data_IF_778016482439
#
_entry.id   IF_778016482439
#
_cell.length_a   1.000
_cell.length_b   1.000
_cell.length_c   1.000
_cell.angle_alpha   90.00
_cell.angle_beta   90.00
_cell.angle_gamma   90.00
#
_symmetry.space_group_name_H-M   'P 1'
#
loop_
_entity.id
_entity.type
_entity.pdbx_description
1 polymer ?
#
# COMPACT_ATOMS: atom_id res chain seq x y z
N UNK A 1 10.40 -13.55 -0.97
CA UNK A 1 11.52 -12.59 -0.68
C UNK A 1 10.83 -11.11 -0.62
N UNK A 2 11.04 -10.55 0.78
CA UNK A 2 10.68 -8.84 0.28
C UNK A 2 11.36 -7.88 -0.03
N UNK A 3 11.36 -7.11 -0.87
CA UNK A 3 12.24 -6.17 -1.47
C UNK A 3 12.70 -5.32 -0.28
N UNK A 4 14.65 -5.07 -0.43
CA UNK A 4 14.72 -4.48 0.70
C UNK A 4 15.32 -2.75 0.23
N UNK A 5 14.02 -2.18 0.13
CA UNK A 5 13.96 -0.71 -0.91
C UNK A 5 13.69 0.19 0.49
N UNK A 6 13.98 1.24 0.24
CA UNK A 6 13.23 2.54 1.12
C UNK A 6 12.21 2.82 1.12
N UNK A 7 11.26 2.70 1.63
CA UNK A 7 9.92 2.16 1.45
C UNK A 7 9.21 3.95 2.32
N UNK A 8 8.09 4.74 0.97
CA UNK A 8 7.55 5.99 1.96
C UNK A 8 6.04 5.03 1.46
N UNK A 9 5.15 5.05 2.18
CA UNK A 9 3.88 4.76 2.73
C UNK A 9 2.77 5.81 3.08
N UNK A 10 1.77 5.98 1.76
CA UNK A 10 1.44 7.54 1.84
C UNK A 10 -0.11 6.57 2.36
N UNK A 11 -1.19 7.35 3.04
CA UNK A 11 -2.56 7.31 2.86
C UNK A 11 -3.15 7.77 1.44
N UNK A 12 -4.52 7.21 1.48
CA UNK A 12 -5.49 7.15 0.07
C UNK A 12 -6.39 7.51 0.38
N UNK A 13 -7.78 7.70 -0.15
CA UNK A 13 -9.15 7.93 0.07
C UNK A 13 -9.69 6.82 0.73
N UNK A 14 -10.96 6.89 1.65
CA UNK A 14 -11.56 5.62 2.02
C UNK A 14 -12.97 5.85 2.56
N UNK A 15 -14.16 5.35 1.83
CA UNK A 15 -15.39 5.99 2.03
C UNK A 15 -15.59 5.32 3.63
N UNK A 16 -14.55 4.53 4.54
CA UNK A 16 -15.32 4.08 5.64
C UNK A 16 -14.57 4.46 6.98
N UNK A 17 -14.32 5.42 7.89
CA UNK A 17 -13.23 5.75 8.71
C UNK A 17 -12.95 5.00 9.58
N UNK A 18 -13.83 4.05 10.16
CA UNK A 18 -13.10 3.02 11.00
C UNK A 18 -12.88 1.71 10.26
N UNK A 19 -12.79 1.51 8.52
CA UNK A 19 -12.31 0.40 8.46
C UNK A 19 -10.62 0.65 7.94
N UNK A 20 -10.76 2.29 7.68
CA UNK A 20 -9.13 2.84 7.20
C UNK A 20 -8.60 3.16 8.34
N UNK A 21 -8.94 3.40 9.45
CA UNK A 21 -8.19 3.47 10.61
C UNK A 21 -7.92 1.50 11.43
N UNK A 22 -8.81 1.16 11.04
CA UNK A 22 -8.11 -0.81 11.06
C UNK A 22 -6.58 -0.97 10.40
N UNK A 23 -7.40 -0.47 9.01
CA UNK A 23 -6.10 -1.26 7.79
C UNK A 23 -4.93 -0.43 8.22
N UNK A 24 -4.88 0.84 8.13
CA UNK A 24 -4.00 1.63 8.55
C UNK A 24 -3.01 1.00 9.87
N UNK A 25 -3.62 1.03 11.12
CA UNK A 25 -3.19 -0.10 11.95
C UNK A 25 -2.11 -0.66 11.71
N UNK A 26 -3.07 -1.52 10.88
CA UNK A 26 -2.58 -3.14 10.43
C UNK A 26 -1.19 -3.14 9.66
N UNK A 27 -1.35 -1.66 8.66
CA UNK A 27 0.15 -1.78 7.91
C UNK A 27 1.15 -1.08 8.96
N UNK A 28 1.34 -0.23 9.16
CA UNK A 28 1.99 0.34 10.08
C UNK A 28 2.54 -0.88 11.04
N UNK A 29 1.59 -1.39 12.02
CA UNK A 29 2.08 -2.75 12.83
C UNK A 29 2.91 -4.02 12.03
N UNK A 30 2.77 -4.25 10.86
CA UNK A 30 3.63 -4.78 9.48
C UNK A 30 4.77 -4.04 9.38
N UNK A 31 4.91 -2.91 9.13
CA UNK A 31 6.14 -1.97 9.06
C UNK A 31 7.00 -2.15 10.22
N UNK A 32 6.49 -1.73 11.27
CA UNK A 32 7.59 -2.05 12.71
C UNK A 32 7.90 -3.28 13.23
N UNK A 33 7.11 -4.71 12.41
CA UNK A 33 7.21 -5.86 12.39
C UNK A 33 6.31 -6.08 14.09
N UNK A 34 5.38 -5.55 14.16
CA UNK A 34 4.46 -5.86 15.02
C UNK A 34 3.06 -6.31 15.06
N UNK A 35 2.97 -6.99 14.04
CA UNK A 35 1.75 -7.11 13.15
C UNK A 35 0.81 -8.30 13.89
N UNK A 36 1.78 -9.50 14.33
CA UNK A 36 1.23 -10.47 15.20
C UNK A 36 1.21 -10.27 16.69
N UNK A 37 1.43 -8.83 17.21
CA UNK A 37 1.17 -8.09 18.43
C UNK A 37 0.00 -7.37 18.72
N UNK A 38 -0.84 -7.07 17.09
CA UNK A 38 -2.03 -6.17 17.35
C UNK A 38 -3.24 -7.38 18.06
N UNK A 39 -3.65 -6.64 18.92
CA UNK A 39 -4.98 -7.22 19.62
C UNK A 39 -5.91 -7.53 18.41
N UNK A 40 -6.66 -8.73 19.35
CA UNK A 40 -8.13 -8.73 18.26
C UNK A 40 -9.31 -8.11 18.43
N UNK A 41 -8.84 -7.60 19.62
CA UNK A 41 -10.08 -5.94 19.47
C UNK A 41 -9.75 -4.73 19.52
N UNK A 42 -10.09 -4.01 19.52
CA UNK A 42 -9.57 -2.32 19.50
C UNK A 42 -9.63 -1.84 20.42
N UNK A 43 -8.15 -1.29 20.96
CA UNK A 43 -8.77 -0.98 22.85
C UNK A 43 -8.89 0.48 22.73
N UNK A 44 -9.86 0.72 23.83
CA UNK A 44 -10.62 2.55 24.16
C UNK A 44 -9.50 3.32 23.81
N UNK A 45 -10.65 3.97 23.00
CA UNK A 45 -9.25 5.87 22.67
C UNK A 45 -10.27 6.49 22.46
N UNK A 46 -9.94 7.90 22.32
CA UNK A 46 -10.64 8.79 21.99
C UNK A 46 -12.09 9.06 21.33
N UNK A 47 -11.68 8.10 20.38
CA UNK A 47 -12.78 7.81 18.93
C UNK A 47 -13.25 6.66 19.08
N UNK A 48 -13.25 6.05 20.51
CA UNK A 48 -13.99 4.16 20.69
C UNK A 48 -15.10 4.23 20.16
N UNK A 49 -16.04 4.80 21.02
CA UNK A 49 -17.63 4.92 19.98
C UNK A 49 -18.29 4.79 18.84
N UNK A 50 -16.84 5.05 18.03
CA UNK A 50 -16.92 4.98 16.64
C UNK A 50 -17.01 4.08 15.94
N UNK A 51 -16.68 2.78 16.59
CA UNK A 51 -16.39 1.82 16.17
C UNK A 51 -17.99 0.79 16.75
N UNK A 52 -18.57 1.22 17.90
CA UNK A 52 -19.58 0.64 18.19
C UNK A 52 -20.71 0.41 17.64
N UNK A 53 -21.71 -0.25 17.34
CA UNK A 53 -21.41 -1.54 18.39
C UNK A 53 -20.57 -2.64 18.33
N UNK A 54 -20.52 -3.06 17.02
CA UNK A 54 -20.52 -3.88 15.78
C UNK A 54 -18.89 -4.19 15.08
N UNK A 55 -17.84 -2.92 15.38
CA UNK A 55 -16.41 -2.46 14.92
C UNK A 55 -15.38 -2.56 15.72
N UNK A 56 -15.80 -3.64 17.07
CA UNK A 56 -14.43 -3.63 17.86
C UNK A 56 -13.55 -4.49 17.50
N UNK A 57 -13.71 -5.71 16.47
CA UNK A 57 -12.74 -6.17 16.19
C UNK A 57 -11.51 -5.72 15.25
N UNK A 58 -10.49 -6.20 15.18
CA UNK A 58 -9.33 -5.14 14.58
C UNK A 58 -9.49 -5.83 12.93
N UNK A 59 -9.91 -7.06 12.79
CA UNK A 59 -10.20 -7.86 11.36
C UNK A 59 -11.38 -8.16 11.21
N UNK A 60 -11.84 -7.36 9.81
CA UNK A 60 -12.83 -7.65 9.16
C UNK A 60 -12.90 -8.75 8.29
N UNK A 61 -14.27 -8.82 8.32
CA UNK A 61 -14.39 -10.01 7.35
C UNK A 61 -14.73 -9.80 5.65
N UNK A 62 -15.25 -10.83 4.79
CA UNK A 62 -15.50 -10.34 3.65
C UNK A 62 -16.88 -10.12 3.81
N UNK A 63 -17.51 -9.37 2.81
CA UNK A 63 -19.04 -9.65 2.43
C UNK A 63 -19.49 -10.73 2.06
N UNK A 64 -20.37 -11.57 2.65
CA UNK A 64 -20.52 -12.73 1.72
C UNK A 64 -21.75 -12.56 0.26
N UNK A 65 -22.23 -11.47 0.58
CA UNK A 65 -23.61 -11.21 -0.21
C UNK A 65 -22.99 -10.50 -1.74
N UNK A 66 -21.90 -10.05 -1.68
CA UNK A 66 -21.21 -9.56 -2.68
C UNK A 66 -20.55 -10.68 -3.35
N UNK A 67 -20.85 -10.79 -4.63
CA UNK A 67 -20.35 -12.00 -5.34
C UNK A 67 -18.98 -11.68 -6.03
N UNK A 68 -17.94 -12.06 -6.48
CA UNK A 68 -16.74 -12.01 -6.90
C UNK A 68 -16.98 -11.78 -8.60
N UNK A 69 -16.37 -10.39 -9.04
CA UNK A 69 -17.06 -10.33 -10.24
C UNK A 69 -15.67 -10.69 -10.88
N UNK A 70 -14.38 -10.81 -10.62
CA UNK A 70 -13.50 -11.22 -11.11
C UNK A 70 -13.15 -13.17 -11.08
N UNK A 71 -13.38 -12.93 -12.91
CA UNK A 71 -13.25 -14.66 -13.27
C UNK A 71 -12.07 -14.51 -13.27
N UNK A 72 -11.61 -15.88 -12.95
CA UNK A 72 -9.79 -16.44 -13.04
C UNK A 72 -9.50 -16.33 -14.52
N UNK A 73 -9.92 -16.44 -15.62
CA UNK A 73 -10.04 -16.10 -16.98
C UNK A 73 -9.68 -14.48 -17.06
N UNK A 74 -10.40 -13.72 -16.65
CA UNK A 74 -10.12 -12.57 -16.41
C UNK A 74 -8.80 -12.08 -15.73
N UNK A 75 -8.75 -12.51 -14.48
CA UNK A 75 -7.03 -12.34 -13.75
C UNK A 75 -6.16 -12.55 -14.63
N UNK A 76 -5.86 -13.43 -15.68
CA UNK A 76 -5.20 -14.25 -16.09
C UNK A 76 -4.18 -13.84 -17.14
N UNK A 77 -5.81 -13.09 -17.88
CA UNK A 77 -5.40 -12.25 -19.35
C UNK A 77 -4.92 -11.08 -18.64
N UNK A 78 -5.39 -10.24 -17.65
CA UNK A 78 -4.68 -8.74 -17.51
C UNK A 78 -3.29 -8.98 -16.90
N UNK A 79 -2.99 -10.17 -15.92
CA UNK A 79 -1.93 -10.77 -15.40
C UNK A 79 -0.69 -10.57 -16.80
N UNK A 80 -0.98 -11.55 -17.81
CA UNK A 80 -0.38 -11.52 -19.09
C UNK A 80 -0.13 -10.21 -19.77
N UNK A 81 -0.83 -9.25 -19.48
CA UNK A 81 -1.30 -8.19 -20.45
C UNK A 81 0.15 -7.48 -19.31
N UNK A 82 0.12 -7.27 -18.05
CA UNK A 82 0.61 -6.40 -17.48
C UNK A 82 2.40 -7.10 -17.80
N UNK A 83 2.89 -8.54 -17.68
CA UNK A 83 4.01 -8.31 -17.69
C UNK A 83 4.36 -8.17 -18.92
N UNK A 84 3.58 -8.66 -19.84
CA UNK A 84 4.03 -8.37 -21.69
C UNK A 84 4.49 -6.63 -21.96
N UNK A 85 4.12 -5.95 -20.71
CA UNK A 85 3.85 -4.04 -20.60
C UNK A 85 5.28 -3.91 -20.12
N UNK A 86 5.44 -4.37 -18.90
CA UNK A 86 6.34 -4.56 -18.02
C UNK A 86 8.03 -4.70 -18.73
N UNK A 87 8.00 -6.23 -19.47
CA UNK A 87 8.88 -6.21 -20.57
C UNK A 87 9.29 -5.34 -21.41
N UNK A 88 8.59 -4.76 -22.35
CA UNK A 88 8.67 -4.06 -23.42
C UNK A 88 9.53 -2.53 -22.52
N UNK A 89 8.50 -2.40 -21.48
CA UNK A 89 9.09 -0.66 -20.72
C UNK A 89 10.26 -1.04 -20.58
N UNK A 90 10.93 -2.36 -20.01
CA UNK A 90 12.14 -3.15 -19.47
C UNK A 90 13.37 -3.07 -20.72
N UNK A 91 12.87 -3.26 -22.15
CA UNK A 91 13.63 -3.22 -23.09
C UNK A 91 13.87 -1.73 -24.02
N UNK A 92 12.94 -0.86 -23.77
CA UNK A 92 12.70 0.34 -23.96
C UNK A 92 13.84 1.06 -23.29
N UNK A 93 14.07 0.95 -21.79
CA UNK A 93 14.92 1.31 -20.73
C UNK A 93 16.53 1.00 -21.00
N UNK A 94 16.71 -0.51 -21.21
CA UNK A 94 18.29 -1.09 -22.12
C UNK A 94 18.81 -0.08 -23.04
N UNK A 95 17.60 0.58 -24.19
CA UNK A 95 18.15 1.24 -24.75
C UNK A 95 18.54 2.43 -25.14
N UNK A 96 17.94 3.00 -24.33
CA UNK A 96 17.96 4.51 -23.60
C UNK A 96 19.12 4.75 -22.85
N UNK A 97 20.03 5.88 -23.11
CA UNK A 97 21.13 5.79 -22.12
C UNK A 97 20.53 7.05 -21.14
N UNK A 98 21.04 6.34 -20.04
CA UNK A 98 20.51 7.15 -18.42
C UNK A 98 20.82 8.79 -18.29
N UNK A 99 20.31 9.61 -19.02
CA UNK A 99 20.72 11.03 -18.72
C UNK A 99 20.25 11.33 -17.47
N UNK A 100 21.40 11.03 -16.30
CA UNK A 100 21.66 12.09 -15.09
C UNK A 100 21.54 13.36 -14.84
N UNK A 101 20.59 14.08 -14.99
CA UNK A 101 20.56 15.98 -14.68
C UNK A 101 21.16 16.07 -13.69
N UNK A 102 22.93 16.72 -13.95
CA UNK A 102 23.55 17.05 -12.66
C UNK A 102 23.13 18.24 -12.14
N UNK A 103 21.77 18.82 -12.46
CA UNK A 103 21.01 19.82 -11.73
C UNK A 103 21.06 20.26 -10.17
N UNK A 104 21.85 19.62 -9.47
CA UNK A 104 21.40 19.85 -7.57
C UNK A 104 23.19 19.74 -7.08
N UNK A 105 24.20 20.41 -7.52
CA UNK A 105 25.51 20.37 -7.09
C UNK A 105 25.73 21.70 -7.47
N UNK A 106 25.33 22.99 -7.72
CA UNK A 106 25.59 24.39 -7.71
C UNK A 106 25.48 25.15 -7.45
N UNK A 107 24.10 24.62 -5.83
CA UNK A 107 23.19 25.81 -5.17
C UNK A 107 24.35 25.79 -3.58
N UNK A 108 25.34 24.96 -3.46
CA UNK A 108 25.69 25.08 -2.03
C UNK A 108 26.70 25.40 -2.18
N UNK A 109 27.64 26.06 -2.85
CA UNK A 109 28.99 26.58 -3.07
C UNK A 109 29.42 28.07 -3.69
N UNK A 110 28.07 28.90 -3.26
CA UNK A 110 28.06 30.53 -2.98
C UNK A 110 28.71 30.93 -1.82
N UNK A 111 30.31 30.97 -2.16
CA UNK A 111 31.18 31.58 -0.87
C UNK A 111 30.75 33.17 -0.96
N UNK A 112 30.86 33.62 0.50
CA UNK A 112 31.31 34.72 1.01
C UNK A 112 30.84 35.12 1.85
#
# INVERSE_FOLDING_TARGET
MALELPVLLLGAGVYSGVDACKTFAAIVATVIGQRYNLPDEIPENAFYEEYLPNHLQFATSPVMQRPNLNSAITLLEIGDRAITTLEQAAAIRSTKPQRFSNKRIRDANGSC
#
